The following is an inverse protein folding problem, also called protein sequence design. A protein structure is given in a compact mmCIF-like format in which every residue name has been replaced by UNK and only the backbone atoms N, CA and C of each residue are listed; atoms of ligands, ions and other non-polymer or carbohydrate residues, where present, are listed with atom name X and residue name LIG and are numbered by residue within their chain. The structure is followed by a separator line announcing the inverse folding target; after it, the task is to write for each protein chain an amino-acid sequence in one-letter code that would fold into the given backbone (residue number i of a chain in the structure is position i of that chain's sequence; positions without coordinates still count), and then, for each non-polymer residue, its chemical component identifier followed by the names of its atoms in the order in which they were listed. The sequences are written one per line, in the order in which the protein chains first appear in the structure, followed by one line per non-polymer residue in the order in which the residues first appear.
data_IF_263568791604
#
_entry.id   IF_263568791604
#
_cell.length_a   1.000
_cell.length_b   1.000
_cell.length_c   1.000
_cell.angle_alpha   90.00
_cell.angle_beta   90.00
_cell.angle_gamma   90.00
#
_symmetry.space_group_name_H-M   'P 1'
#
loop_
_entity.id
_entity.type
_entity.pdbx_description
1 polymer ?
#
# COMPACT_ATOMS: atom_id res chain seq x y z
N UNK A 1 -25.91 4.91 -53.95
CA UNK A 1 -24.60 5.29 -52.87
C UNK A 1 -24.69 4.03 -51.87
N UNK A 2 -23.76 3.33 -51.34
CA UNK A 2 -24.17 2.10 -50.58
C UNK A 2 -22.82 2.54 -49.25
N UNK A 3 -22.90 2.77 -48.59
CA UNK A 3 -22.03 2.80 -47.03
C UNK A 3 -21.75 4.14 -46.57
N UNK A 4 -22.33 4.51 -45.19
CA UNK A 4 -21.55 3.85 -44.15
C UNK A 4 -22.73 3.32 -43.08
N UNK A 5 -22.92 1.90 -42.55
CA UNK A 5 -23.11 1.48 -41.39
C UNK A 5 -22.73 0.91 -40.97
N UNK A 6 -21.10 1.45 -40.33
CA UNK A 6 -20.63 0.83 -39.49
C UNK A 6 -19.60 1.78 -39.18
N UNK A 7 -20.39 2.31 -37.88
CA UNK A 7 -19.23 3.27 -36.93
C UNK A 7 -20.18 3.79 -35.80
N UNK A 8 -20.75 2.93 -35.02
CA UNK A 8 -21.34 2.85 -33.85
C UNK A 8 -21.22 1.09 -33.00
N UNK A 9 -20.35 0.17 -32.50
CA UNK A 9 -20.09 -0.75 -32.19
C UNK A 9 -18.66 -1.06 -31.64
N UNK A 10 -17.79 0.34 -31.01
CA UNK A 10 -16.52 0.49 -30.46
C UNK A 10 -16.25 1.33 -29.73
N UNK A 11 -17.75 1.44 -28.61
CA UNK A 11 -17.53 2.29 -27.37
C UNK A 11 -18.11 1.34 -25.97
N UNK A 12 -18.48 -0.27 -26.13
CA UNK A 12 -19.13 -0.76 -24.97
C UNK A 12 -17.69 -1.54 -24.75
N UNK A 13 -16.58 -1.14 -24.86
CA UNK A 13 -15.31 -2.05 -24.63
C UNK A 13 -14.16 -1.70 -23.93
N UNK A 14 -14.75 -0.37 -23.21
CA UNK A 14 -14.07 0.49 -22.15
C UNK A 14 -14.95 0.79 -20.98
N UNK A 15 -15.84 -0.07 -20.44
CA UNK A 15 -16.07 -0.20 -19.16
C UNK A 15 -14.77 -0.79 -18.89
N UNK A 16 -14.13 -0.18 -18.20
CA UNK A 16 -13.09 -0.51 -17.32
C UNK A 16 -13.36 -1.79 -16.69
N UNK A 17 -12.49 -2.82 -16.88
CA UNK A 17 -13.06 -4.10 -16.20
C UNK A 17 -12.42 -4.02 -14.67
N UNK A 18 -12.69 -3.48 -13.91
CA UNK A 18 -12.27 -3.29 -12.53
C UNK A 18 -12.53 -4.46 -11.64
N UNK A 19 -11.94 -4.96 -11.02
CA UNK A 19 -12.80 -6.10 -10.47
C UNK A 19 -13.53 -6.23 -9.35
N UNK A 20 -14.07 -7.21 -9.22
CA UNK A 20 -14.84 -7.53 -8.26
C UNK A 20 -14.48 -7.82 -6.96
N UNK A 21 -14.60 -6.79 -6.35
CA UNK A 21 -13.84 -7.02 -4.80
C UNK A 21 -14.53 -7.27 -3.76
N UNK A 22 -16.35 -7.76 -4.15
CA UNK A 22 -17.16 -7.53 -2.90
C UNK A 22 -17.72 -6.29 -2.31
N UNK A 23 -16.80 -5.25 -2.86
CA UNK A 23 -17.71 -3.97 -2.47
C UNK A 23 -17.67 -3.21 -3.42
N UNK A 24 -18.77 -1.90 -3.00
CA UNK A 24 -19.07 -1.45 -4.49
C UNK A 24 -17.59 -0.38 -4.35
N UNK A 25 -17.50 -0.16 -6.14
CA UNK A 25 -16.38 0.71 -6.21
C UNK A 25 -16.05 2.39 -5.50
N UNK A 26 -17.20 2.94 -5.07
CA UNK A 26 -16.73 3.80 -4.59
C UNK A 26 -16.35 3.45 -2.77
N UNK A 27 -17.15 2.59 -2.33
CA UNK A 27 -16.86 2.27 -1.53
C UNK A 27 -14.84 1.33 -0.89
N UNK A 28 -14.71 1.21 -2.04
CA UNK A 28 -13.60 0.27 -2.22
C UNK A 28 -12.26 1.64 -2.05
N UNK A 29 -12.46 2.72 -3.00
CA UNK A 29 -11.72 3.75 -3.31
C UNK A 29 -11.63 4.40 -1.58
N UNK A 30 -13.08 4.33 -1.37
CA UNK A 30 -13.16 5.61 0.12
C UNK A 30 -12.28 4.50 1.13
N UNK A 31 -12.62 3.65 1.34
CA UNK A 31 -11.95 2.53 2.07
C UNK A 31 -9.83 2.65 2.10
N UNK A 32 -9.80 2.42 0.50
CA UNK A 32 -7.99 2.57 0.65
C UNK A 32 -7.83 4.19 0.81
N UNK A 33 -8.13 5.16 0.14
CA UNK A 33 -8.39 6.39 0.45
C UNK A 33 -7.98 6.31 2.30
N UNK A 34 -8.81 5.86 3.01
CA UNK A 34 -9.13 6.44 4.45
C UNK A 34 -7.83 5.38 4.77
N UNK A 35 -7.28 4.56 4.03
CA UNK A 35 -5.84 3.50 4.61
C UNK A 35 -4.88 4.23 4.60
N UNK A 36 -4.32 4.85 2.82
CA UNK A 36 -3.64 5.80 3.18
C UNK A 36 -3.58 7.39 3.81
N UNK A 37 -4.49 7.83 3.85
CA UNK A 37 -4.61 8.99 4.53
C UNK A 37 -4.15 8.51 6.49
N UNK A 38 -4.42 7.91 7.05
CA UNK A 38 -3.87 6.67 7.96
C UNK A 38 -2.53 6.55 8.40
N UNK A 39 -1.85 5.82 7.25
CA UNK A 39 -0.69 5.39 7.68
C UNK A 39 0.43 6.52 6.79
N UNK A 40 -0.04 7.12 5.81
CA UNK A 40 1.18 8.14 5.39
C UNK A 40 1.16 8.99 6.56
N UNK A 41 -0.13 9.24 7.37
CA UNK A 41 -0.16 10.65 8.31
C UNK A 41 0.46 10.07 9.67
N UNK A 42 0.92 8.92 10.05
CA UNK A 42 1.13 8.02 11.30
C UNK A 42 2.60 7.62 11.23
N UNK A 43 2.77 7.46 10.07
CA UNK A 43 4.12 6.50 9.91
C UNK A 43 5.57 7.36 9.42
N UNK A 44 6.19 8.17 10.50
CA UNK A 44 7.29 9.11 9.81
C UNK A 44 8.28 8.51 9.08
N UNK A 45 8.34 8.99 7.62
CA UNK A 45 8.95 8.57 6.14
C UNK A 45 9.59 9.65 5.82
N UNK A 46 10.04 10.72 6.07
CA UNK A 46 10.89 12.36 5.70
C UNK A 46 11.89 11.87 4.97
N UNK A 47 12.66 10.76 5.11
CA UNK A 47 13.94 10.54 4.18
C UNK A 47 13.48 9.18 3.11
N UNK A 48 13.46 9.01 2.35
CA UNK A 48 13.65 7.82 1.34
C UNK A 48 14.23 6.63 1.78
N UNK A 49 15.04 6.50 2.63
CA UNK A 49 15.60 5.86 3.40
C UNK A 49 14.81 4.82 3.87
N UNK A 50 14.08 4.88 4.21
CA UNK A 50 13.41 4.07 5.03
C UNK A 50 12.64 3.74 3.67
N UNK A 51 11.85 4.33 3.04
CA UNK A 51 11.11 3.46 1.82
C UNK A 51 12.05 2.82 1.01
N UNK A 52 13.42 2.74 0.93
CA UNK A 52 14.12 1.83 0.51
C UNK A 52 14.31 0.73 1.23
N UNK A 53 14.05 0.40 2.51
CA UNK A 53 14.19 -0.65 3.30
C UNK A 53 13.09 -1.57 2.81
N UNK A 54 11.93 -0.86 2.70
CA UNK A 54 10.55 -1.42 2.50
C UNK A 54 10.34 -2.09 1.21
N UNK A 55 11.07 -1.26 0.51
CA UNK A 55 11.36 -1.84 -1.38
C UNK A 55 12.44 -3.10 -1.75
N UNK A 56 13.54 -2.93 -0.89
CA UNK A 56 14.53 -3.92 -0.70
C UNK A 56 13.53 -5.60 -0.05
N UNK A 57 12.86 -5.31 1.22
CA UNK A 57 12.21 -6.49 1.71
C UNK A 57 10.74 -6.91 0.63
N UNK A 58 10.33 -5.89 0.10
CA UNK A 58 9.38 -6.59 -1.29
C UNK A 58 9.91 -7.17 -2.00
N UNK A 59 11.54 -6.64 -2.89
CA UNK A 59 11.62 -7.19 -4.04
C UNK A 59 12.89 -8.49 -3.21
N UNK A 60 13.26 -8.80 -2.24
CA UNK A 60 14.11 -9.76 -1.74
C UNK A 60 13.47 -10.40 -0.86
N UNK A 61 12.18 -11.04 -0.27
CA UNK A 61 12.06 -11.52 0.79
C UNK A 61 12.15 -12.69 1.42
N UNK A 62 13.29 -13.03 0.69
CA UNK A 62 14.07 -14.42 1.27
C UNK A 62 15.43 -14.04 2.20
N UNK A 63 15.84 -12.65 1.83
CA UNK A 63 17.27 -11.96 2.11
C UNK A 63 17.10 -11.59 3.22
N UNK A 64 18.13 -11.57 3.95
CA UNK A 64 18.57 -10.60 5.59
C UNK A 64 18.22 -9.06 5.49
N UNK A 65 17.27 -8.58 6.16
CA UNK A 65 16.99 -7.36 5.93
C UNK A 65 17.90 -6.39 6.98
N UNK A 66 18.02 -6.92 7.71
CA UNK A 66 19.07 -6.34 9.03
C UNK A 66 20.37 -5.78 8.21
N UNK A 67 20.73 -6.96 7.49
CA UNK A 67 22.14 -6.78 6.81
C UNK A 67 22.02 -5.15 5.65
N UNK A 68 20.91 -5.59 5.15
CA UNK A 68 20.75 -3.96 4.18
C UNK A 68 20.45 -2.83 5.15
N UNK A 69 20.08 -2.99 6.02
CA UNK A 69 19.72 -1.51 7.02
C UNK A 69 21.29 -1.76 7.36
N UNK A 70 21.98 -2.23 7.45
CA UNK A 70 23.08 -1.77 8.30
C UNK A 70 24.26 -1.37 7.16
N UNK A 71 23.81 -1.92 5.99
CA UNK A 71 25.08 -1.52 4.67
C UNK A 71 24.17 -0.20 4.39
N UNK A 72 23.00 0.11 4.66
CA UNK A 72 22.52 1.69 4.75
C UNK A 72 23.18 2.76 5.63
N UNK A 73 23.02 1.89 6.64
CA UNK A 73 23.65 3.07 8.12
C UNK A 73 25.18 2.94 7.67
N UNK A 74 26.49 2.76 6.90
CA UNK A 74 27.48 2.86 7.10
C UNK A 74 27.12 3.55 5.37
N UNK A 75 26.04 4.46 4.78
CA UNK A 75 26.75 4.97 3.64
C UNK A 75 25.94 6.69 4.13
N UNK A 76 25.36 6.47 4.92
CA UNK A 76 24.88 7.54 5.70
C UNK A 76 25.23 8.42 6.77
N UNK A 77 25.63 9.96 6.86
CA UNK A 77 25.83 10.56 8.10
C UNK A 77 25.13 11.98 8.24
N UNK A 78 25.47 12.31 9.33
CA UNK A 78 24.79 13.29 9.63
C UNK A 78 23.14 13.86 10.29
N UNK A 79 23.00 14.38 9.48
CA UNK A 79 21.10 14.63 9.64
C UNK A 79 20.47 13.67 9.03
N UNK A 80 20.91 13.14 7.72
CA UNK A 80 20.49 11.68 7.32
C UNK A 80 20.49 10.36 8.24
N UNK A 81 21.56 10.37 8.79
CA UNK A 81 21.54 8.88 9.51
C UNK A 81 20.88 9.21 10.68
N UNK A 82 20.59 9.99 11.34
CA UNK A 82 19.66 10.74 12.72
C UNK A 82 18.55 10.45 11.97
N UNK A 83 17.66 11.18 11.30
CA UNK A 83 16.26 10.52 10.58
C UNK A 83 16.13 9.42 10.44
N UNK A 84 17.01 8.57 9.45
CA UNK A 84 17.12 7.24 9.45
C UNK A 84 16.65 6.45 10.50
N UNK A 85 17.47 6.73 11.36
CA UNK A 85 17.56 5.83 12.53
C UNK A 85 16.29 6.18 13.78
N UNK A 86 15.91 7.37 13.17
CA UNK A 86 14.70 7.69 14.34
C UNK A 86 13.39 7.11 13.57
N UNK A 87 13.12 6.84 11.70
CA UNK A 87 12.29 6.49 11.23
C UNK A 87 12.10 4.93 11.57
N UNK A 88 13.48 4.42 11.51
CA UNK A 88 13.34 2.70 11.97
C UNK A 88 12.90 2.12 13.29
N UNK A 89 13.25 3.22 13.87
CA UNK A 89 12.88 3.14 15.53
C UNK A 89 11.72 3.00 15.91
N UNK A 90 10.65 3.80 14.61
CA UNK A 90 9.24 3.77 14.66
C UNK A 90 8.83 2.16 14.58
N UNK A 91 9.41 1.90 13.57
CA UNK A 91 9.19 0.18 12.84
C UNK A 91 9.30 -1.08 13.59
N UNK A 92 10.55 -0.53 14.64
CA UNK A 92 11.05 -1.38 15.72
C UNK A 92 9.64 -1.76 16.83
N UNK A 93 9.52 -0.52 17.08
CA UNK A 93 8.63 0.01 18.09
C UNK A 93 6.93 -0.51 17.91
N UNK A 94 6.88 -0.16 16.66
CA UNK A 94 5.61 -0.91 16.00
C UNK A 94 5.54 -1.24 14.79
N UNK A 95 5.12 -3.04 14.42
CA UNK A 95 5.10 -3.65 13.44
C UNK A 95 4.19 -3.00 12.44
N UNK A 96 4.17 -3.87 11.55
CA UNK A 96 3.19 -3.69 10.11
C UNK A 96 1.84 -4.24 11.09
N UNK A 97 1.49 -4.83 11.59
CA UNK A 97 -0.13 -5.67 11.81
C UNK A 97 -0.49 -4.87 12.98
N UNK A 98 0.40 -3.51 13.75
CA UNK A 98 -0.50 -2.74 14.75
C UNK A 98 -0.67 -1.56 13.86
N UNK A 99 0.17 -1.35 12.93
CA UNK A 99 0.16 -0.18 11.85
C UNK A 99 -1.37 -0.21 11.39
N UNK A 100 -1.66 -1.54 10.55
CA UNK A 100 -2.95 -1.81 10.19
C UNK A 100 -4.38 -2.24 11.18
N UNK A 101 -3.84 -2.42 12.46
CA UNK A 101 -4.95 -2.73 13.00
C UNK A 101 -5.25 -1.31 13.81
N UNK A 102 -4.42 -0.09 13.83
CA UNK A 102 -4.70 1.12 14.21
C UNK A 102 -5.70 1.89 13.00
N UNK A 103 -4.73 1.76 11.72
CA UNK A 103 -5.51 2.65 10.41
C UNK A 103 -6.87 1.56 10.20
N UNK A 104 -6.71 0.74 10.21
CA UNK A 104 -7.94 -0.42 10.01
C UNK A 104 -8.98 -0.16 10.67
N UNK A 105 -9.36 -0.10 12.16
CA UNK A 105 -10.13 0.14 12.84
C UNK A 105 -11.48 1.02 12.67
N UNK A 106 -11.11 1.94 12.29
CA UNK A 106 -11.96 3.41 11.88
C UNK A 106 -12.66 2.93 10.35
N UNK A 107 -11.91 2.42 9.38
CA UNK A 107 -12.31 1.34 8.10
C UNK A 107 -13.23 0.63 8.96
N UNK A 108 -12.87 -0.67 9.80
CA UNK A 108 -14.24 -1.94 10.00
C UNK A 108 -15.41 -0.93 10.65
N UNK A 109 -15.38 -0.17 11.47
CA UNK A 109 -16.36 0.63 12.29
C UNK A 109 -17.10 1.54 11.02
N UNK A 110 -16.50 1.99 10.04
CA UNK A 110 -17.51 2.78 8.38
C UNK A 110 -17.91 1.70 7.93
N UNK A 111 -17.19 0.53 7.93
CA UNK A 111 -17.22 -0.82 6.41
C UNK A 111 -17.35 -2.30 7.16
N UNK A 112 -18.31 -2.32 7.93
CA UNK A 112 -17.66 -4.02 8.60
C UNK A 112 -18.32 -4.82 7.78
N UNK A 113 -18.51 -4.85 6.41
CA UNK A 113 -18.52 -5.97 5.82
C UNK A 113 -17.19 -6.53 5.05
N UNK A 114 -15.91 -5.40 4.98
CA UNK A 114 -14.55 -5.79 5.23
C UNK A 114 -13.87 -6.96 6.10
N UNK A 115 -14.95 -6.57 7.30
CA UNK A 115 -14.57 -7.85 8.55
C UNK A 115 -14.43 -8.97 7.94
N UNK A 116 -15.39 -9.56 6.89
CA UNK A 116 -15.63 -10.82 6.63
C UNK A 116 -15.36 -10.92 5.25
N UNK A 117 -14.34 -9.82 4.33
CA UNK A 117 -13.73 -10.48 3.29
C UNK A 117 -12.43 -11.23 3.66
N UNK A 118 -11.46 -12.00 2.63
CA UNK A 118 -10.45 -12.68 2.71
C UNK A 118 -9.48 -11.69 2.67
N UNK A 119 -8.29 -12.02 2.79
CA UNK A 119 -7.56 -11.19 3.31
C UNK A 119 -6.70 -10.68 2.37
N UNK A 120 -6.38 -12.03 1.01
CA UNK A 120 -6.50 -11.81 -0.13
C UNK A 120 -6.75 -11.16 -1.28
N UNK A 121 -8.17 -10.75 -1.28
CA UNK A 121 -9.15 -10.23 -1.77
C UNK A 121 -9.21 -8.34 -1.25
N UNK A 122 -8.72 -8.61 0.15
CA UNK A 122 -8.71 -7.33 0.95
C UNK A 122 -7.21 -6.42 0.31
N UNK A 123 -5.81 -7.31 0.17
CA UNK A 123 -4.89 -6.84 -0.04
C UNK A 123 -4.67 -6.64 -1.60
N UNK A 124 -5.65 -7.05 -2.47
CA UNK A 124 -5.41 -6.84 -3.65
C UNK A 124 -6.50 -5.83 -4.07
N UNK A 125 -7.41 -5.77 -3.34
CA UNK A 125 -8.11 -4.27 -3.64
C UNK A 125 -7.63 -2.92 -2.85
N UNK A 126 -6.73 -3.23 -2.31
CA UNK A 126 -5.81 -1.90 -1.69
C UNK A 126 -4.60 -1.54 -2.57
N UNK A 127 -3.98 -2.69 -3.19
CA UNK A 127 -2.91 -2.51 -3.83
C UNK A 127 -3.67 -1.58 -5.44
N UNK A 128 -4.67 -2.58 -5.61
CA UNK A 128 -5.21 -1.95 -7.00
C UNK A 128 -5.96 -0.77 -7.03
N UNK A 129 -6.14 0.10 -5.93
CA UNK A 129 -7.30 1.26 -5.92
C UNK A 129 -6.22 2.45 -4.92
N UNK A 130 -5.09 2.42 -4.63
CA UNK A 130 -4.06 3.58 -3.85
C UNK A 130 -4.15 4.13 -4.84
N UNK A 131 -3.59 5.12 -5.02
CA UNK A 131 -3.44 6.32 -5.96
C UNK A 131 -1.49 6.60 -5.22
N UNK A 132 -0.86 7.23 -6.39
CA UNK A 132 0.50 7.34 -6.62
C UNK A 132 0.88 7.99 -5.28
N UNK A 133 0.04 8.70 -4.70
CA UNK A 133 0.39 9.43 -2.92
C UNK A 133 0.34 8.65 -1.79
N UNK A 134 0.34 7.38 -2.04
CA UNK A 134 0.06 6.30 -1.13
C UNK A 134 1.69 5.19 -1.28
N UNK A 135 2.86 5.90 -1.58
CA UNK A 135 3.97 5.04 -1.71
C UNK A 135 4.36 3.95 -0.40
N UNK A 136 4.34 4.71 0.57
CA UNK A 136 4.46 3.98 1.91
C UNK A 136 3.37 3.22 1.57
N UNK A 137 2.39 3.14 1.86
CA UNK A 137 1.57 1.89 2.50
C UNK A 137 1.45 1.13 1.39
N UNK A 138 1.56 1.25 0.44
CA UNK A 138 1.61 0.80 -1.03
C UNK A 138 3.09 -0.30 -0.87
N UNK A 139 3.52 0.02 0.14
CA UNK A 139 5.17 -0.90 -0.23
C UNK A 139 4.67 -1.79 1.82
N UNK A 140 4.13 -1.46 2.14
CA UNK A 140 3.70 -1.56 3.80
C UNK A 140 2.56 -3.09 3.06
N UNK A 141 1.64 -2.49 2.28
CA UNK A 141 1.04 -3.88 2.38
C UNK A 141 1.76 -5.02 0.97
N UNK A 142 2.49 -4.33 0.31
CA UNK A 142 3.24 -5.62 -0.50
C UNK A 142 4.69 -6.51 0.66
N UNK A 143 5.03 -5.87 1.76
CA UNK A 143 5.49 -6.57 2.75
C UNK A 143 4.65 -7.53 3.42
N UNK A 144 3.58 -7.09 3.67
CA UNK A 144 2.31 -7.74 4.38
C UNK A 144 2.16 -8.84 3.68
N UNK A 145 1.86 -8.61 2.10
CA UNK A 145 1.06 -10.26 1.23
C UNK A 145 2.87 -10.87 1.35
N UNK A 146 4.08 -10.40 1.16
CA UNK A 146 5.14 -11.36 0.79
C UNK A 146 5.71 -12.13 2.15
N UNK A 147 4.79 -11.45 3.63
CA UNK A 147 5.06 -12.55 4.63
C UNK A 147 4.29 -13.45 4.91
N UNK A 148 3.04 -13.39 4.23
CA UNK A 148 1.48 -14.25 4.51
C UNK A 148 1.13 -14.58 3.54
#
# INVERSE_FOLDING_TARGET
MKLPVLFIIICIGLTSCRPNFGLPVDDQVAVSDMLCECVESMVPHESPYVLDVFQFAVEHPNEDVDEFIEEKRAELDGEALETFNKELSFFYENDIDEIFAVCGEPILNQYPVIDEMDDEVLVKMFLYNLDEGCELTHLLIEVYQAQN
#
